data_IF_814016936119
#
_entry.id   IF_814016936119
#
_cell.length_a   1.000
_cell.length_b   1.000
_cell.length_c   1.000
_cell.angle_alpha   90.00
_cell.angle_beta   90.00
_cell.angle_gamma   90.00
#
_symmetry.space_group_name_H-M   'P 1'
#
loop_
_entity.id
_entity.type
_entity.pdbx_description
1 polymer ?
#
# COMPACT_ATOMS: atom_id res chain seq x y z
N UNK A 1 59.89 -51.76 -28.49
CA UNK A 1 58.22 -51.36 -28.74
C UNK A 1 58.22 -50.79 -27.80
N UNK A 2 57.84 -49.78 -27.75
CA UNK A 2 57.76 -48.53 -26.41
C UNK A 2 56.31 -48.33 -26.00
N UNK A 3 56.61 -48.65 -24.68
CA UNK A 3 55.03 -48.30 -23.81
C UNK A 3 54.24 -47.40 -23.73
N UNK A 4 52.84 -46.48 -24.09
CA UNK A 4 52.27 -45.87 -24.18
C UNK A 4 51.87 -45.48 -22.81
N UNK A 5 51.84 -44.00 -22.27
CA UNK A 5 51.65 -43.98 -21.12
C UNK A 5 50.16 -43.32 -21.09
N UNK A 6 49.29 -44.01 -19.72
CA UNK A 6 48.21 -43.75 -18.82
C UNK A 6 47.52 -42.35 -18.98
N UNK A 7 46.59 -42.30 -19.57
CA UNK A 7 45.44 -40.92 -19.14
C UNK A 7 45.72 -40.57 -17.92
N UNK A 8 45.69 -39.35 -17.17
CA UNK A 8 45.22 -38.59 -16.45
C UNK A 8 44.56 -37.37 -16.84
N UNK A 9 43.49 -37.70 -17.20
CA UNK A 9 42.38 -36.66 -17.39
C UNK A 9 42.15 -35.94 -16.39
N UNK A 10 42.65 -35.41 -15.77
CA UNK A 10 42.38 -33.95 -15.27
C UNK A 10 41.36 -33.09 -15.38
N UNK A 11 39.97 -33.43 -15.96
CA UNK A 11 39.14 -33.03 -15.85
C UNK A 11 38.72 -31.73 -14.58
N UNK A 12 39.30 -30.92 -15.12
CA UNK A 12 39.04 -29.52 -13.96
C UNK A 12 38.11 -29.11 -15.18
N UNK A 13 36.79 -29.86 -14.31
CA UNK A 13 35.16 -29.01 -13.86
C UNK A 13 35.43 -27.44 -13.25
N UNK A 14 35.82 -26.60 -14.16
CA UNK A 14 35.39 -25.14 -14.08
C UNK A 14 33.95 -25.10 -14.44
N UNK A 15 33.10 -25.53 -12.92
CA UNK A 15 32.19 -25.10 -12.49
C UNK A 15 32.49 -23.69 -13.09
N UNK A 16 30.76 -23.06 -14.00
CA UNK A 16 30.67 -21.82 -13.82
C UNK A 16 30.32 -21.25 -12.30
N UNK A 17 30.59 -20.85 -11.23
CA UNK A 17 30.03 -19.63 -10.37
C UNK A 17 29.70 -19.02 -11.50
N UNK A 18 28.34 -19.10 -11.29
CA UNK A 18 27.77 -17.96 -12.21
C UNK A 18 27.42 -17.70 -10.50
N UNK A 19 27.64 -16.33 -10.33
CA UNK A 19 27.33 -15.76 -9.13
C UNK A 19 25.89 -15.63 -9.61
N UNK A 20 25.03 -16.08 -9.10
CA UNK A 20 23.09 -15.62 -9.10
C UNK A 20 23.66 -14.44 -8.78
N UNK A 21 23.36 -13.14 -10.21
CA UNK A 21 23.08 -11.83 -9.85
C UNK A 21 21.94 -11.71 -8.78
N UNK A 22 22.39 -11.30 -6.97
CA UNK A 22 21.39 -11.12 -5.85
C UNK A 22 20.49 -9.93 -6.58
N UNK A 23 18.89 -10.20 -6.85
CA UNK A 23 18.02 -9.27 -7.18
C UNK A 23 18.74 -7.88 -6.08
N UNK A 24 18.77 -6.92 -7.32
CA UNK A 24 19.34 -5.58 -6.11
C UNK A 24 17.88 -4.74 -5.15
N UNK A 25 17.98 -4.83 -3.85
CA UNK A 25 17.34 -4.60 -3.42
C UNK A 25 16.86 -2.71 -3.03
N UNK A 26 15.61 -2.19 -3.58
CA UNK A 26 15.67 -0.85 -4.18
C UNK A 26 14.22 -0.81 -3.67
N UNK A 27 14.06 0.65 -2.92
CA UNK A 27 12.64 1.25 -2.43
C UNK A 27 11.32 1.41 -3.46
N UNK A 28 12.23 1.53 -4.78
CA UNK A 28 11.40 1.92 -6.14
C UNK A 28 10.63 0.12 -6.47
N UNK A 29 10.95 -1.12 -5.70
CA UNK A 29 10.26 -1.82 -5.59
C UNK A 29 9.45 -2.24 -4.66
N UNK A 30 8.65 -1.86 -3.95
CA UNK A 30 8.10 -1.39 -3.12
C UNK A 30 8.16 -3.09 -1.84
N UNK A 31 7.90 -2.16 -0.72
CA UNK A 31 8.17 -3.56 0.49
C UNK A 31 7.17 -4.45 0.17
N UNK A 32 5.80 -5.14 0.50
CA UNK A 32 5.43 -6.23 0.42
C UNK A 32 4.49 -5.89 -1.12
N UNK A 33 3.86 -5.20 -1.55
CA UNK A 33 3.20 -4.54 -2.83
C UNK A 33 3.62 -3.78 -3.96
N UNK A 34 3.79 -3.82 -4.82
CA UNK A 34 4.10 -2.99 -6.33
C UNK A 34 3.50 -1.66 -5.84
N UNK A 35 4.90 -0.91 -5.96
CA UNK A 35 4.18 0.81 -5.73
C UNK A 35 4.13 0.95 -7.42
N UNK A 36 3.98 0.12 -8.80
CA UNK A 36 3.82 -0.04 -9.94
C UNK A 36 2.69 -0.43 -10.54
N UNK A 37 2.33 0.10 -11.36
CA UNK A 37 0.90 -0.68 -12.22
C UNK A 37 -0.52 -0.65 -11.61
N UNK A 38 -0.90 -1.81 -11.89
CA UNK A 38 -2.45 -1.57 -11.11
C UNK A 38 -2.76 -2.63 -9.80
N UNK A 39 -2.95 -2.37 -9.33
CA UNK A 39 -3.54 -3.39 -7.84
C UNK A 39 -4.92 -3.18 -7.54
N UNK A 40 -6.06 -4.29 -7.29
CA UNK A 40 -6.98 -4.11 -7.10
C UNK A 40 -7.55 -5.21 -5.96
N UNK A 41 -8.27 -4.35 -5.02
CA UNK A 41 -8.62 -4.32 -3.38
C UNK A 41 -9.94 -5.11 -3.58
N UNK A 42 -10.33 -6.24 -2.88
CA UNK A 42 -10.94 -7.01 -2.25
C UNK A 42 -11.47 -6.29 -0.65
N UNK A 43 -12.85 -5.72 -1.26
CA UNK A 43 -13.53 -5.19 0.27
C UNK A 43 -14.40 -5.50 0.58
N UNK A 44 -14.36 -6.44 2.54
CA UNK A 44 -14.94 -6.63 2.63
C UNK A 44 -15.98 -5.53 3.71
N UNK A 45 -17.40 -4.91 3.64
CA UNK A 45 -17.79 -4.53 4.76
C UNK A 45 -18.34 -5.25 5.70
N UNK A 46 -17.84 -4.60 7.34
CA UNK A 46 -18.36 -5.65 8.10
C UNK A 46 -19.02 -4.81 9.55
N UNK A 47 -20.09 -5.82 10.22
CA UNK A 47 -20.78 -4.81 11.25
C UNK A 47 -20.95 -6.16 11.97
N UNK A 48 -20.60 -5.36 13.80
CA UNK A 48 -20.07 -6.80 14.47
C UNK A 48 -22.14 -6.64 15.47
N UNK A 49 -23.07 -7.42 15.55
CA UNK A 49 -24.03 -7.78 15.95
C UNK A 49 -23.42 -8.45 17.75
N UNK A 50 -23.48 -7.17 18.30
CA UNK A 50 -23.46 -7.53 20.01
C UNK A 50 -24.76 -7.97 20.96
N UNK A 51 -25.08 -9.08 19.71
CA UNK A 51 -25.96 -9.85 20.47
C UNK A 51 -25.81 -10.56 21.94
N UNK A 52 -24.54 -10.94 22.82
CA UNK A 52 -24.21 -10.75 23.75
C UNK A 52 -24.52 -9.74 24.84
N UNK A 53 -23.68 -8.61 24.40
CA UNK A 53 -23.39 -7.72 25.07
C UNK A 53 -23.57 -6.19 24.09
N UNK A 54 -25.39 -5.86 24.06
CA UNK A 54 -25.40 -4.96 23.51
C UNK A 54 -24.80 -3.50 24.09
N UNK A 55 -24.80 -3.66 25.58
CA UNK A 55 -24.28 -2.15 26.09
C UNK A 55 -22.76 -1.94 25.46
N UNK A 56 -21.95 -2.66 24.81
CA UNK A 56 -20.87 -2.28 24.27
C UNK A 56 -20.44 -2.29 23.21
N UNK A 57 -21.79 -2.47 22.38
CA UNK A 57 -21.84 -1.20 20.75
C UNK A 57 -21.08 -0.03 20.82
N UNK A 58 -20.57 0.23 20.20
CA UNK A 58 -20.25 1.69 20.18
C UNK A 58 -21.10 2.59 19.46
N UNK A 59 -21.83 1.81 18.51
CA UNK A 59 -22.83 2.85 17.77
C UNK A 59 -24.07 1.99 17.58
N UNK A 60 -25.39 1.53 18.66
CA UNK A 60 -25.93 1.16 18.69
C UNK A 60 -27.18 1.13 17.36
N UNK A 61 -27.19 2.33 17.29
CA UNK A 61 -28.36 2.93 16.42
C UNK A 61 -27.77 3.19 14.95
N UNK A 62 -26.84 2.91 14.90
CA UNK A 62 -26.12 3.19 13.50
C UNK A 62 -25.64 5.01 13.39
N UNK A 63 -25.52 4.80 12.54
CA UNK A 63 -25.35 6.77 12.27
C UNK A 63 -25.37 7.23 10.57
N UNK A 64 -25.61 8.10 9.77
CA UNK A 64 -25.72 9.07 8.52
C UNK A 64 -25.02 8.29 7.70
N UNK A 65 -23.71 7.85 7.73
CA UNK A 65 -23.06 7.74 7.05
C UNK A 65 -22.56 6.42 7.00
N UNK A 66 -23.35 5.47 7.82
CA UNK A 66 -23.36 4.04 7.77
C UNK A 66 -24.55 3.41 8.50
N UNK A 67 -25.90 3.38 8.24
CA UNK A 67 -26.48 2.53 8.71
C UNK A 67 -26.46 1.28 9.44
N UNK A 68 -27.26 0.98 10.36
CA UNK A 68 -26.98 -0.56 11.25
C UNK A 68 -27.75 -1.86 9.88
N UNK A 69 -26.99 -2.63 9.91
CA UNK A 69 -27.44 -3.34 9.55
C UNK A 69 -27.48 -3.72 7.66
N UNK A 70 -26.81 -2.43 6.97
CA UNK A 70 -26.81 -1.87 5.65
C UNK A 70 -25.56 -1.59 5.35
N UNK A 71 -24.74 -1.66 4.26
CA UNK A 71 -23.76 -0.92 3.55
C UNK A 71 -23.26 0.56 3.88
N UNK A 72 -21.87 1.05 3.87
CA UNK A 72 -22.07 2.34 4.21
C UNK A 72 -22.35 3.02 2.71
N UNK A 73 -22.99 4.29 3.37
CA UNK A 73 -23.23 5.39 2.01
C UNK A 73 -22.45 5.65 1.02
N UNK A 74 -21.25 6.28 1.57
CA UNK A 74 -19.77 5.71 0.80
C UNK A 74 -19.24 4.66 0.06
N UNK A 75 -19.70 3.85 0.39
CA UNK A 75 -18.89 2.39 -0.19
C UNK A 75 -18.46 2.53 -1.81
N UNK A 76 -19.48 3.20 -2.50
CA UNK A 76 -18.69 3.55 -3.82
C UNK A 76 -17.82 4.38 -4.22
N UNK A 77 -17.32 5.70 -3.29
CA UNK A 77 -16.41 6.30 -3.28
C UNK A 77 -14.97 5.86 -2.47
N UNK A 78 -15.08 4.82 -2.20
CA UNK A 78 -13.54 3.63 -1.93
C UNK A 78 -12.69 4.07 -2.86
N UNK A 79 -13.27 2.89 -4.20
CA UNK A 79 -12.45 2.72 -5.08
C UNK A 79 -13.36 2.52 -6.08
N UNK A 80 -12.55 2.92 -7.14
CA UNK A 80 -13.07 2.76 -8.70
C UNK A 80 -12.72 1.36 -8.97
N UNK A 81 -13.71 0.44 -9.75
CA UNK A 81 -13.93 -1.28 -9.83
C UNK A 81 -12.38 -1.17 -11.46
N UNK A 82 -12.60 -0.28 -11.99
CA UNK A 82 -12.33 0.04 -13.43
C UNK A 82 -11.53 0.93 -14.12
N UNK A 83 -10.64 1.01 -14.34
CA UNK A 83 -9.03 2.02 -15.18
C UNK A 83 -10.15 3.11 -15.68
N UNK A 84 -9.72 4.34 -15.22
CA UNK A 84 -10.18 5.49 -16.34
C UNK A 84 -9.05 6.23 -16.06
N UNK A 85 -9.25 7.28 -17.12
CA UNK A 85 -8.21 8.56 -17.48
C UNK A 85 -7.73 9.34 -16.38
N UNK A 86 -8.99 9.70 -15.41
CA UNK A 86 -9.39 9.92 -14.38
C UNK A 86 -9.93 9.69 -13.46
N UNK A 87 -9.33 8.66 -12.21
CA UNK A 87 -10.22 8.14 -10.90
C UNK A 87 -10.79 8.85 -10.65
N UNK A 88 -11.98 8.51 -9.73
CA UNK A 88 -13.30 9.47 -9.03
C UNK A 88 -13.44 9.03 -8.16
N UNK A 89 -12.95 7.73 -7.24
CA UNK A 89 -13.24 7.14 -6.16
C UNK A 89 -11.78 7.98 -5.35
N UNK A 90 -11.62 7.95 -3.80
CA UNK A 90 -11.15 9.01 -3.25
C UNK A 90 -9.76 8.18 -3.17
N UNK A 91 -9.64 6.89 -2.59
CA UNK A 91 -8.27 5.89 -2.77
C UNK A 91 -7.78 6.14 -3.90
N UNK A 92 -8.84 5.54 -5.22
CA UNK A 92 -8.21 5.67 -6.19
C UNK A 92 -7.38 6.82 -7.66
N UNK A 93 -8.21 7.70 -6.97
CA UNK A 93 -7.76 9.13 -7.20
C UNK A 93 -6.75 9.79 -6.91
N UNK A 94 -6.69 9.43 -5.16
CA UNK A 94 -5.43 9.78 -4.57
C UNK A 94 -3.76 9.05 -4.96
N UNK A 95 -3.88 7.76 -5.48
CA UNK A 95 -3.14 7.09 -5.68
C UNK A 95 -2.91 7.50 -7.00
N UNK A 96 -3.77 7.86 -7.95
CA UNK A 96 -2.78 8.50 -9.50
C UNK A 96 -2.53 9.62 -9.29
N UNK A 97 -2.96 10.42 -8.40
CA UNK A 97 -2.14 11.67 -8.71
C UNK A 97 -1.12 11.61 -7.91
N UNK A 98 -1.16 11.21 -6.86
CA UNK A 98 0.78 11.55 -5.90
C UNK A 98 1.56 10.47 -7.06
N UNK A 99 1.02 9.35 -7.09
CA UNK A 99 2.05 8.64 -8.37
C UNK A 99 2.14 8.67 -9.65
N UNK A 100 1.57 9.79 -9.93
CA UNK A 100 1.53 10.39 -11.55
C UNK A 100 1.46 9.66 -12.63
N UNK A 101 0.00 8.78 -11.91
CA UNK A 101 -0.57 7.89 -13.29
C UNK A 101 0.40 6.34 -13.12
N UNK A 102 1.44 6.46 -12.55
CA UNK A 102 2.74 5.40 -12.35
C UNK A 102 1.57 4.04 -11.39
N UNK A 103 0.99 4.38 -10.31
CA UNK A 103 0.47 3.61 -9.69
C UNK A 103 -0.94 3.70 -9.44
N UNK A 104 -2.13 2.87 -10.26
CA UNK A 104 -3.18 2.76 -10.17
C UNK A 104 -3.77 1.62 -8.96
N UNK A 105 -4.81 2.18 -7.82
CA UNK A 105 -5.80 1.63 -6.70
C UNK A 105 -6.78 1.47 -7.23
N UNK A 106 -7.64 0.08 -7.75
CA UNK A 106 -9.37 -0.13 -7.91
C UNK A 106 -9.23 -0.97 -6.93
N UNK A 107 -10.52 -1.16 -6.77
CA UNK A 107 -11.43 -2.02 -5.92
C UNK A 107 -12.81 -2.13 -5.94
N UNK A 108 -13.52 -3.52 -5.76
CA UNK A 108 -14.38 -3.75 -5.81
C UNK A 108 -14.81 -4.59 -4.21
N UNK A 109 -16.19 -4.63 -3.99
CA UNK A 109 -16.93 -4.98 -2.86
C UNK A 109 -17.76 -6.17 -2.86
N UNK A 110 -17.36 -6.94 -1.69
CA UNK A 110 -18.95 -8.28 -1.59
C UNK A 110 -20.14 -7.55 -1.41
N UNK A 111 -20.79 -7.94 -2.25
CA UNK A 111 -22.33 -6.58 -2.47
C UNK A 111 -23.58 -6.62 -1.63
N UNK A 112 -22.70 -7.37 -0.23
CA UNK A 112 -23.72 -7.42 0.73
C UNK A 112 -22.99 -7.25 2.37
N UNK A 113 -23.49 -6.79 3.47
CA UNK A 113 -22.93 -5.97 4.44
C UNK A 113 -22.42 -7.83 5.35
N UNK A 114 -21.64 -8.08 5.70
CA UNK A 114 -21.08 -8.96 6.51
C UNK A 114 -21.54 -9.17 7.87
N UNK A 115 -22.59 -9.67 8.84
CA UNK A 115 -22.51 -9.50 9.86
C UNK A 115 -21.74 -10.24 10.77
N UNK A 116 -20.65 -10.22 11.87
CA UNK A 116 -20.32 -11.17 13.08
C UNK A 116 -21.06 -10.99 14.05
N UNK A 117 -21.97 -12.17 14.51
CA UNK A 117 -22.34 -12.30 15.80
C UNK A 117 -21.70 -12.31 17.07
N UNK A 118 -21.91 -11.46 17.75
CA UNK A 118 -20.43 -11.81 19.27
C UNK A 118 -20.55 -12.91 19.47
N UNK A 119 -21.68 -13.91 20.06
CA UNK A 119 -21.86 -15.12 20.62
C UNK A 119 -21.26 -15.90 19.27
N UNK A 120 -20.76 -15.92 18.25
CA UNK A 120 -20.08 -16.65 17.61
C UNK A 120 -19.07 -16.54 17.45
N UNK A 121 -18.33 -15.71 17.69
CA UNK A 121 -16.96 -15.47 17.78
C UNK A 121 -16.24 -14.59 18.64
N UNK A 122 -15.92 -15.69 19.55
CA UNK A 122 -15.18 -15.12 20.30
C UNK A 122 -13.69 -14.59 20.08
N UNK A 123 -13.61 -13.37 20.91
CA UNK A 123 -12.77 -12.17 20.59
C UNK A 123 -12.83 -11.34 19.31
N UNK A 124 -14.03 -10.98 18.70
CA UNK A 124 -14.68 -10.11 17.54
C UNK A 124 -14.23 -9.03 17.76
N UNK A 125 -14.11 -8.40 19.21
CA UNK A 125 -13.67 -7.24 19.64
C UNK A 125 -12.07 -6.52 19.58
N UNK A 126 -11.11 -7.63 19.39
CA UNK A 126 -10.02 -7.94 19.07
C UNK A 126 -9.81 -7.41 17.42
N UNK A 127 -8.97 -6.12 17.49
CA UNK A 127 -8.52 -5.43 16.37
C UNK A 127 -8.62 -6.58 15.39
N UNK A 128 -7.13 -7.36 15.29
CA UNK A 128 -6.55 -8.57 15.11
C UNK A 128 -7.09 -9.44 13.98
N UNK A 129 -8.59 -9.95 15.25
CA UNK A 129 -9.04 -11.14 14.88
C UNK A 129 -10.24 -10.77 13.99
N UNK A 130 -10.36 -9.44 13.65
CA UNK A 130 -12.01 -9.26 12.87
C UNK A 130 -11.66 -9.85 11.07
N UNK A 131 -10.30 -9.22 10.63
CA UNK A 131 -10.34 -10.28 9.60
C UNK A 131 -10.34 -11.86 8.95
N UNK A 132 -10.14 -12.39 9.45
CA UNK A 132 -10.61 -13.84 9.88
C UNK A 132 -11.63 -14.48 10.00
N UNK A 133 -12.43 -13.54 11.04
CA UNK A 133 -13.92 -13.52 11.45
C UNK A 133 -15.03 -13.25 10.25
N UNK A 134 -14.53 -11.97 9.43
CA UNK A 134 -14.89 -11.59 8.30
C UNK A 134 -14.99 -12.67 7.16
N UNK A 135 -13.81 -13.37 7.21
CA UNK A 135 -13.43 -14.37 6.18
C UNK A 135 -14.33 -15.64 6.45
N UNK A 136 -14.79 -16.08 7.55
CA UNK A 136 -15.41 -17.05 7.92
C UNK A 136 -16.48 -16.87 7.54
N UNK A 137 -17.43 -16.07 8.17
CA UNK A 137 -18.64 -15.46 7.94
C UNK A 137 -18.79 -15.70 6.32
N UNK A 138 -17.84 -14.60 5.51
CA UNK A 138 -18.09 -14.52 3.98
C UNK A 138 -18.20 -15.40 3.17
N UNK A 139 -17.33 -16.83 3.73
CA UNK A 139 -17.36 -17.75 3.23
C UNK A 139 -18.59 -18.79 3.36
N UNK A 140 -19.43 -18.19 3.99
CA UNK A 140 -21.08 -19.29 4.20
C UNK A 140 -21.75 -19.04 3.40
N UNK A 141 -21.51 -17.75 2.23
CA UNK A 141 -22.14 -17.47 1.37
C UNK A 141 -21.79 -18.58 0.19
N UNK A 142 -20.90 -19.26 0.34
CA UNK A 142 -20.62 -20.55 -0.95
C UNK A 142 -19.84 -19.56 -2.16
N UNK A 143 -20.12 -18.80 -2.21
CA UNK A 143 -19.26 -17.90 -4.02
C UNK A 143 -19.05 -16.84 -3.59
N UNK A 144 -17.84 -16.29 -4.17
CA UNK A 144 -17.80 -15.08 -4.31
C UNK A 144 -18.83 -14.28 -5.29
N UNK A 145 -19.47 -12.94 -4.73
CA UNK A 145 -20.16 -11.87 -5.47
C UNK A 145 -19.78 -10.72 -5.16
N UNK A 146 -19.00 -9.78 -5.95
CA UNK A 146 -18.74 -8.48 -5.71
C UNK A 146 -19.80 -7.41 -6.65
N UNK A 147 -19.58 -6.45 -5.90
CA UNK A 147 -21.27 -5.17 -6.62
C UNK A 147 -20.88 -5.25 -8.15
N UNK A 148 -19.62 -5.64 -8.78
CA UNK A 148 -19.87 -5.61 -9.80
C UNK A 148 -19.23 -6.75 -11.05
N UNK A 149 -19.08 -7.48 -10.23
CA UNK A 149 -19.45 -8.73 -11.04
C UNK A 149 -17.81 -9.51 -11.71
N UNK A 150 -17.05 -8.77 -10.82
CA UNK A 150 -15.48 -9.42 -10.73
C UNK A 150 -15.14 -10.51 -10.13
N UNK A 151 -14.20 -11.20 -10.50
CA UNK A 151 -13.91 -13.11 -9.93
C UNK A 151 -12.58 -12.62 -9.19
N UNK A 152 -12.39 -13.89 -8.73
CA UNK A 152 -10.79 -13.99 -8.27
C UNK A 152 -9.54 -13.33 -8.98
N UNK A 153 -9.79 -13.51 -10.12
CA UNK A 153 -8.68 -13.72 -11.05
C UNK A 153 -8.63 -12.17 -11.43
N UNK A 154 -9.68 -10.94 -11.04
CA UNK A 154 -9.84 -9.64 -11.23
C UNK A 154 -8.71 -9.32 -9.89
N UNK A 155 -8.77 -9.73 -8.75
CA UNK A 155 -7.78 -9.35 -7.58
C UNK A 155 -6.41 -9.92 -7.53
N UNK A 156 -5.66 -10.34 -8.70
CA UNK A 156 -4.76 -11.75 -8.65
C UNK A 156 -3.75 -10.56 -10.01
N UNK A 157 -2.96 -9.68 -9.51
CA UNK A 157 -2.60 -8.79 -10.76
C UNK A 157 -0.89 -9.38 -10.33
N UNK A 158 -0.68 -9.47 -9.38
CA UNK A 158 0.82 -9.76 -9.27
C UNK A 158 1.43 -11.53 -8.72
N UNK A 159 2.25 -11.76 -8.86
CA UNK A 159 2.85 -13.03 -8.00
C UNK A 159 3.25 -12.79 -6.17
N UNK A 160 2.48 -13.55 -5.56
CA UNK A 160 2.58 -14.10 -4.24
C UNK A 160 4.43 -13.70 -3.86
N UNK A 161 4.28 -13.59 -2.65
CA UNK A 161 5.63 -13.42 -1.87
C UNK A 161 6.65 -12.76 -2.29
N UNK A 162 6.76 -11.65 -3.14
CA UNK A 162 7.59 -10.81 -3.24
C UNK A 162 8.37 -10.40 -2.11
N UNK A 163 9.54 -10.23 -1.88
CA UNK A 163 9.93 -9.60 -0.90
C UNK A 163 10.00 -8.49 -1.11
N UNK A 164 10.67 -7.59 0.30
CA UNK A 164 10.84 -6.41 1.01
C UNK A 164 12.31 -5.49 -0.40
N UNK A 165 11.83 -4.72 -1.14
CA UNK A 165 13.05 -4.34 -2.07
C UNK A 165 13.05 -5.24 -3.38
N UNK A 166 12.80 -6.34 -3.25
CA UNK A 166 12.73 -6.60 -4.42
C UNK A 166 11.65 -6.61 -5.58
N UNK A 167 12.11 -6.75 -6.78
CA UNK A 167 11.07 -6.80 -8.30
C UNK A 167 9.89 -7.08 -7.74
N UNK A 168 8.57 -6.77 -8.15
CA UNK A 168 7.30 -7.40 -7.82
C UNK A 168 6.91 -8.45 -9.40
N UNK A 169 6.26 -9.33 -9.43
CA UNK A 169 6.74 -10.12 -10.63
C UNK A 169 5.12 -9.50 -11.04
N UNK A 170 4.38 -9.23 -12.29
CA UNK A 170 3.32 -8.93 -12.98
C UNK A 170 2.61 -10.36 -13.36
N UNK A 171 1.36 -10.41 -13.07
CA UNK A 171 0.72 -11.88 -13.37
C UNK A 171 0.36 -12.36 -12.68
N UNK A 172 -1.12 -13.10 -12.67
CA UNK A 172 -1.88 -14.29 -11.38
C UNK A 172 -0.94 -15.15 -10.78
N UNK A 173 -1.61 -15.33 -9.56
CA UNK A 173 -0.78 -16.90 -9.07
C UNK A 173 -1.59 -17.93 -9.86
N UNK A 174 -0.98 -18.90 -9.86
CA UNK A 174 -1.35 -20.62 -9.51
C UNK A 174 -0.93 -21.15 -8.29
N UNK A 175 -2.42 -21.96 -8.06
CA UNK A 175 -3.96 -21.18 -7.80
C UNK A 175 -3.91 -19.90 -7.84
N UNK A 176 -4.58 -19.43 -8.47
CA UNK A 176 -5.11 -17.85 -8.01
C UNK A 176 -5.30 -17.52 -6.26
N UNK A 177 -4.74 -16.24 -6.28
CA UNK A 177 -4.87 -15.66 -5.00
C UNK A 177 -5.06 -14.41 -4.60
N UNK A 178 -5.58 -13.70 -4.12
CA UNK A 178 -6.08 -12.26 -3.79
C UNK A 178 -4.64 -10.92 -3.16
N UNK A 179 -4.31 -10.39 -4.34
CA UNK A 179 -3.14 -9.25 -3.92
C UNK A 179 -3.31 -8.79 -2.89
N UNK A 180 -5.12 -8.48 -2.52
CA UNK A 180 -5.05 -7.36 -1.00
C UNK A 180 -6.62 -7.55 -0.47
N UNK A 181 -6.80 -8.37 0.71
CA UNK A 181 -8.05 -8.06 1.20
C UNK A 181 -8.56 -7.24 2.04
N UNK A 182 -9.15 -6.33 1.98
CA UNK A 182 -9.34 -5.15 2.97
C UNK A 182 -10.55 -5.30 3.84
N UNK A 183 -10.95 -4.81 5.21
CA UNK A 183 -11.70 -4.87 6.15
C UNK A 183 -12.01 -3.80 6.75
N UNK A 184 -13.26 -3.65 6.44
CA UNK A 184 -13.74 -2.06 7.15
C UNK A 184 -15.08 -2.69 7.96
N UNK A 185 -14.94 -2.24 9.14
CA UNK A 185 -15.74 -2.74 10.54
C UNK A 185 -16.35 -1.43 11.29
N UNK A 186 -18.17 -1.38 10.85
CA UNK A 186 -18.41 0.00 11.24
C UNK A 186 -18.30 0.01 13.18
N UNK A 187 -18.51 -1.21 13.36
CA UNK A 187 -18.91 -0.73 15.23
C UNK A 187 -17.92 -1.59 15.99
N UNK A 188 -16.46 -1.48 15.91
CA UNK A 188 -15.77 -2.66 16.71
C UNK A 188 -14.56 -2.10 17.63
N UNK A 189 -13.72 -2.30 18.80
CA UNK A 189 -12.22 -2.15 18.80
C UNK A 189 -12.08 -1.07 18.30
N UNK A 190 -11.83 -0.95 16.85
CA UNK A 190 -11.21 -0.31 16.04
C UNK A 190 -12.04 1.13 15.77
N UNK A 191 -11.57 2.35 16.46
CA UNK A 191 -12.57 3.24 16.47
C UNK A 191 -11.82 3.75 14.93
N UNK A 192 -12.66 5.45 14.14
CA UNK A 192 -12.62 5.93 12.86
C UNK A 192 -10.91 6.76 13.43
N UNK A 193 -10.07 6.52 12.49
CA UNK A 193 -8.66 6.87 12.23
C UNK A 193 -8.18 5.80 13.15
N UNK A 194 -8.28 4.78 13.21
CA UNK A 194 -7.59 3.39 13.94
C UNK A 194 -7.60 2.18 12.54
N UNK A 195 -6.49 1.40 12.14
CA UNK A 195 -6.44 0.71 11.37
C UNK A 195 -5.13 -0.15 11.78
N UNK A 196 -4.71 -1.07 10.44
CA UNK A 196 -3.82 -2.15 10.79
C UNK A 196 -3.42 -2.74 9.29
N UNK A 197 -2.50 -3.04 8.97
CA UNK A 197 -1.87 -3.74 7.70
C UNK A 197 -1.10 -4.90 7.74
N UNK A 198 -1.14 -5.61 7.44
CA UNK A 198 -0.38 -7.23 7.84
C UNK A 198 0.45 -7.73 6.34
N UNK A 199 1.47 -8.25 6.42
CA UNK A 199 1.45 -9.22 5.28
C UNK A 199 0.67 -10.37 5.78
N UNK A 200 0.46 -11.43 4.48
CA UNK A 200 -0.37 -12.37 4.86
C UNK A 200 -1.77 -12.44 4.33
N UNK A 201 -2.49 -13.37 4.77
CA UNK A 201 -3.84 -13.86 4.76
C UNK A 201 -4.91 -13.68 5.69
N UNK A 202 -5.71 -13.06 6.43
CA UNK A 202 -6.58 -13.20 7.01
C UNK A 202 -7.75 -14.93 6.98
N UNK A 203 -7.19 -15.24 6.28
CA UNK A 203 -7.77 -17.08 6.01
C UNK A 203 -7.71 -17.60 4.77
N UNK A 204 -8.75 -18.50 4.15
CA UNK A 204 -8.75 -18.50 2.90
C UNK A 204 -10.13 -18.09 2.51
N UNK A 205 -10.24 -16.83 1.82
CA UNK A 205 -11.49 -16.55 1.36
C UNK A 205 -11.83 -16.94 0.12
N UNK A 206 -13.49 -17.65 0.08
CA UNK A 206 -13.54 -18.55 -1.38
C UNK A 206 -12.64 -19.63 -1.33
N UNK A 207 -11.70 -20.17 -0.98
CA UNK A 207 -10.90 -21.09 -0.93
C UNK A 207 -9.47 -20.49 -1.94
N UNK A 208 -9.32 -19.19 -1.89
CA UNK A 208 -7.77 -18.45 -1.77
C UNK A 208 -7.30 -17.34 -0.79
N UNK A 209 -6.50 -17.55 -0.55
CA UNK A 209 -5.77 -16.43 0.47
C UNK A 209 -5.27 -15.42 0.09
N UNK A 210 -5.23 -14.77 0.58
CA UNK A 210 -4.55 -13.00 0.11
C UNK A 210 -3.02 -12.69 0.55
N UNK A 211 -2.52 -12.69 -0.03
CA UNK A 211 -0.60 -12.07 0.12
C UNK A 211 -0.61 -11.30 1.11
N UNK A 212 -1.40 -9.85 1.31
CA UNK A 212 -2.12 -8.78 2.56
C UNK A 212 -3.32 -8.41 2.63
N UNK A 213 -3.58 -7.93 3.83
CA UNK A 213 -4.35 -7.22 4.46
C UNK A 213 -4.20 -6.33 5.15
N UNK A 214 -5.74 -5.82 5.40
CA UNK A 214 -5.40 -4.43 6.12
C UNK A 214 -7.27 -4.59 6.62
N UNK A 215 -7.50 -3.57 7.89
CA UNK A 215 -8.42 -3.52 8.73
C UNK A 215 -8.67 -2.02 9.14
N UNK A 216 -9.82 -1.55 9.00
CA UNK A 216 -9.94 -0.18 9.26
C UNK A 216 -11.17 0.09 10.32
N UNK A 217 -11.56 0.80 11.49
CA UNK A 217 -12.50 1.42 11.98
C UNK A 217 -13.00 2.35 11.37
N UNK A 218 -14.43 2.56 10.82
CA UNK A 218 -15.33 3.31 10.03
C UNK A 218 -16.60 4.02 11.08
N UNK A 219 -15.95 4.12 12.11
CA UNK A 219 -17.57 4.79 13.24
C UNK A 219 -17.62 6.34 12.67
N UNK A 220 -16.99 7.02 12.06
CA UNK A 220 -17.31 8.52 11.83
C UNK A 220 -17.49 9.15 10.48
N UNK A 221 -17.01 8.31 9.83
CA UNK A 221 -17.07 8.08 8.16
C UNK A 221 -16.12 7.04 7.39
N UNK A 222 -16.16 7.43 5.92
CA UNK A 222 -14.79 6.53 5.61
C UNK A 222 -13.75 7.27 5.93
N UNK A 223 -12.93 5.95 6.02
CA UNK A 223 -11.75 6.00 7.23
C UNK A 223 -10.35 6.22 5.86
N UNK A 224 -10.02 7.51 5.56
CA UNK A 224 -9.56 7.58 4.68
C UNK A 224 -8.80 8.46 4.64
N UNK A 225 -7.98 8.58 5.88
CA UNK A 225 -6.78 9.34 6.26
C UNK A 225 -6.02 7.91 7.06
N UNK A 226 -6.06 6.89 7.66
CA UNK A 226 -5.64 5.85 7.92
C UNK A 226 -5.91 4.93 7.55
N UNK A 227 -6.57 4.73 6.37
CA UNK A 227 -6.48 4.01 5.12
C UNK A 227 -5.32 4.08 3.92
N UNK A 228 -5.32 5.04 3.94
CA UNK A 228 -4.08 5.45 3.16
C UNK A 228 -2.69 5.26 3.89
N UNK A 229 -2.59 5.68 4.95
CA UNK A 229 -1.53 5.42 6.13
C UNK A 229 -0.84 4.17 6.27
N UNK A 230 -1.76 3.27 6.52
CA UNK A 230 -1.35 1.75 6.48
C UNK A 230 -1.21 1.31 5.24
N UNK A 231 -2.13 1.74 3.93
CA UNK A 231 -1.81 0.98 3.02
C UNK A 231 -0.32 1.24 2.54
N UNK A 232 -0.01 2.48 2.77
CA UNK A 232 1.50 2.63 2.60
C UNK A 232 2.58 1.77 3.06
N UNK A 233 2.15 1.59 4.26
CA UNK A 233 3.06 0.63 5.13
C UNK A 233 3.49 -0.73 4.08
N UNK A 234 2.36 -1.11 3.46
CA UNK A 234 2.33 -2.39 1.93
C UNK A 234 3.52 -2.00 1.28
N UNK A 235 3.72 -0.58 1.06
CA UNK A 235 4.37 0.17 -0.13
C UNK A 235 5.76 0.62 0.28
N UNK A 236 6.13 1.08 1.31
CA UNK A 236 6.65 1.92 1.84
C UNK A 236 8.13 0.60 2.48
N UNK A 237 7.54 0.86 3.83
CA UNK A 237 7.65 -0.40 4.86
C UNK A 237 7.15 0.21 6.16
N UNK A 238 7.25 -0.94 6.99
CA UNK A 238 7.36 -1.31 8.35
C UNK A 238 7.28 0.62 8.85
N UNK A 239 6.92 0.57 10.58
CA UNK A 239 6.84 1.68 10.87
C UNK A 239 8.44 2.03 11.49
N UNK A 240 9.34 1.40 11.35
CA UNK A 240 10.83 2.17 11.01
C UNK A 240 10.32 3.43 9.62
N UNK A 241 9.63 3.42 9.01
CA UNK A 241 9.67 4.49 7.61
C UNK A 241 8.79 5.38 8.06
N UNK A 242 7.59 5.57 9.41
CA UNK A 242 7.34 6.85 10.01
C UNK A 242 8.02 7.69 9.49
N UNK A 243 8.55 8.01 8.04
CA UNK A 243 9.64 8.93 7.90
C UNK A 243 9.18 10.47 8.00
N UNK A 244 7.96 10.96 7.55
CA UNK A 244 7.40 12.19 7.36
C UNK A 244 6.93 13.24 8.89
N UNK A 245 7.27 12.93 9.83
CA UNK A 245 7.35 13.32 11.06
C UNK A 245 5.91 13.21 11.40
N UNK A 246 5.22 13.41 12.64
CA UNK A 246 3.67 13.07 13.60
C UNK A 246 3.89 11.87 13.74
N UNK A 247 5.29 11.08 14.07
CA UNK A 247 5.08 9.91 15.12
C UNK A 247 5.06 9.84 16.28
N UNK A 248 4.56 8.56 16.71
CA UNK A 248 4.20 8.49 18.26
C UNK A 248 5.51 8.37 19.05
N UNK A 249 6.02 9.12 19.95
CA UNK A 249 7.40 9.31 21.13
C UNK A 249 7.95 7.96 20.61
N UNK A 250 7.42 6.50 20.90
CA UNK A 250 8.08 5.60 21.05
C UNK A 250 8.80 4.76 19.99
N UNK A 251 8.77 5.49 18.71
CA UNK A 251 8.94 4.75 17.30
C UNK A 251 10.19 5.80 17.12
N UNK A 252 11.69 5.05 16.30
CA UNK A 252 12.40 5.80 15.75
C UNK A 252 11.95 6.72 14.88
N UNK A 253 12.15 7.93 14.82
CA UNK A 253 11.57 9.17 14.45
C UNK A 253 12.54 9.86 13.19
N UNK A 254 13.06 9.39 11.79
CA UNK A 254 13.87 9.83 11.01
C UNK A 254 13.45 11.75 10.29
N UNK A 255 12.41 12.26 11.15
CA UNK A 255 12.47 13.51 10.82
C UNK A 255 12.22 14.12 12.00
N UNK A 256 12.36 15.67 11.75
CA UNK A 256 12.76 16.68 13.10
C UNK A 256 11.33 16.97 13.53
N UNK A 257 10.53 17.05 12.92
CA UNK A 257 9.13 17.34 14.08
C UNK A 257 8.08 16.12 14.48
N UNK A 258 8.51 15.69 15.56
CA UNK A 258 7.05 14.80 16.44
C UNK A 258 5.66 15.08 15.69
N UNK A 259 5.00 16.29 15.64
CA UNK A 259 3.76 16.91 15.27
C UNK A 259 3.89 17.44 13.46
N UNK A 260 2.19 17.28 13.04
CA UNK A 260 2.18 17.54 11.58
C UNK A 260 3.17 16.57 10.74
N UNK A 261 2.63 15.44 10.19
CA UNK A 261 3.11 14.77 8.82
C UNK A 261 3.09 15.43 7.85
N UNK A 262 4.40 15.30 6.98
CA UNK A 262 4.38 16.04 5.57
C UNK A 262 4.45 15.07 4.49
N UNK A 263 4.68 13.79 4.91
CA UNK A 263 4.60 12.81 3.86
C UNK A 263 3.44 11.72 4.03
N UNK A 264 3.23 10.43 2.55
CA UNK A 264 2.82 9.51 2.82
C UNK A 264 2.64 8.35 4.14
N UNK A 265 4.11 8.84 5.03
CA UNK A 265 4.23 7.57 6.36
C UNK A 265 4.42 8.92 7.43
N UNK A 266 3.68 9.87 7.16
CA UNK A 266 3.35 10.95 8.47
C UNK A 266 2.00 10.44 9.21
N UNK A 267 1.99 10.87 10.69
CA UNK A 267 0.73 10.04 11.09
C UNK A 267 -0.80 10.05 10.64
N UNK A 268 -1.45 9.25 10.47
CA UNK A 268 -2.80 9.23 10.02
C UNK A 268 -3.62 10.58 9.99
N UNK A 269 -3.80 11.33 11.39
CA UNK A 269 -4.33 12.75 11.43
C UNK A 269 -3.33 13.75 11.39
N UNK A 270 -1.93 13.74 10.49
CA UNK A 270 -1.07 14.88 9.77
C UNK A 270 -2.33 16.28 8.99
N UNK A 271 -1.07 17.03 9.32
CA UNK A 271 -1.50 18.55 8.50
C UNK A 271 -1.13 18.31 6.61
N UNK A 272 -0.30 17.50 6.51
CA UNK A 272 -0.48 17.21 4.97
C UNK A 272 -0.65 15.35 4.60
N UNK A 273 -1.69 15.43 4.56
CA UNK A 273 -2.75 14.23 3.81
C UNK A 273 -2.21 13.57 2.45
N UNK A 274 -1.36 14.27 1.77
CA UNK A 274 -0.18 13.92 0.50
C UNK A 274 0.87 13.37 0.20
N UNK A 275 1.67 13.18 -0.52
CA UNK A 275 2.61 13.22 -0.70
C UNK A 275 4.00 13.53 -0.69
N UNK A 276 5.00 13.80 -0.32
CA UNK A 276 6.02 14.69 -0.88
C UNK A 276 6.90 14.45 -2.00
N UNK A 277 8.22 15.08 -2.51
CA UNK A 277 8.86 14.90 -3.11
C UNK A 277 9.59 13.63 -3.06
N UNK A 278 9.84 13.45 -1.66
CA UNK A 278 10.91 12.40 -1.51
C UNK A 278 9.99 11.13 -0.95
N UNK A 279 8.81 11.10 -0.73
CA UNK A 279 7.92 9.79 -1.01
C UNK A 279 7.83 9.36 -2.59
N UNK A 280 7.73 10.13 -3.73
CA UNK A 280 7.97 9.99 -4.45
C UNK A 280 9.11 9.53 -5.28
N UNK A 281 10.59 10.33 -5.17
CA UNK A 281 11.49 9.72 -5.04
C UNK A 281 11.61 8.02 -5.08
N UNK A 282 11.63 8.11 -3.96
CA UNK A 282 11.40 6.60 -3.21
C UNK A 282 10.70 5.72 -3.85
N UNK A 283 9.67 5.87 -4.26
CA UNK A 283 8.93 5.01 -5.25
C UNK A 283 9.38 4.78 -6.59
N UNK A 284 9.94 5.83 -7.05
CA UNK A 284 10.44 6.23 -8.54
C UNK A 284 9.22 6.49 -9.01
N UNK A 285 8.37 7.32 -8.57
CA UNK A 285 7.33 7.69 -8.98
C UNK A 285 7.59 9.29 -9.93
N UNK A 286 7.97 8.68 -11.26
CA UNK A 286 8.32 9.80 -12.10
C UNK A 286 7.30 10.58 -13.48
N UNK A 287 7.42 11.27 -13.37
CA UNK A 287 6.72 11.78 -14.97
C UNK A 287 7.25 11.25 -16.15
N UNK A 288 6.03 10.79 -17.14
CA UNK A 288 6.48 10.24 -19.07
C UNK A 288 7.67 11.26 -19.58
N UNK A 289 8.60 10.64 -19.69
CA UNK A 289 9.90 11.32 -20.64
C UNK A 289 10.49 12.24 -20.10
N UNK A 290 10.77 11.84 -18.54
CA UNK A 290 12.16 13.27 -17.68
C UNK A 290 13.37 12.11 -18.00
N UNK A 291 14.32 12.76 -17.87
CA UNK A 291 15.70 13.09 -17.87
C UNK A 291 16.29 12.79 -16.34
N UNK A 292 15.85 13.49 -15.45
CA UNK A 292 16.46 13.85 -13.88
C UNK A 292 15.53 13.39 -13.15
N UNK A 293 16.23 12.39 -11.97
CA UNK A 293 15.33 11.52 -11.02
C UNK A 293 14.62 12.87 -10.09
N UNK A 294 15.23 13.68 -9.52
CA UNK A 294 14.63 15.23 -9.25
C UNK A 294 14.98 16.23 -10.23
N UNK A 295 13.77 16.64 -10.27
CA UNK A 295 13.34 17.70 -11.87
C UNK A 295 13.23 18.86 -11.44
N UNK A 296 13.27 19.92 -11.99
CA UNK A 296 12.48 21.19 -12.13
C UNK A 296 12.37 22.03 -13.36
N UNK A 297 12.76 23.28 -13.22
CA UNK A 297 12.54 23.80 -14.77
C UNK A 297 13.02 25.42 -14.68
N UNK A 298 14.15 25.68 -15.74
CA UNK A 298 14.37 26.82 -15.51
C UNK A 298 13.93 27.80 -16.07
N UNK A 299 14.02 28.91 -16.03
CA UNK A 299 13.50 30.47 -16.59
C UNK A 299 12.40 30.15 -18.09
N UNK A 300 13.32 29.11 -19.06
CA UNK A 300 13.10 28.84 -20.53
C UNK A 300 11.93 27.60 -20.07
N UNK A 301 11.61 27.60 -19.12
CA UNK A 301 10.74 25.99 -19.35
C UNK A 301 11.20 24.91 -19.40
N UNK A 302 12.71 24.70 -19.68
CA UNK A 302 13.08 23.57 -19.64
C UNK A 302 13.67 22.59 -18.78
N UNK A 303 13.63 21.83 -18.72
CA UNK A 303 14.01 20.57 -17.64
C UNK A 303 15.33 20.44 -17.06
N UNK A 304 15.52 20.82 -15.59
CA UNK A 304 16.54 20.89 -15.27
C UNK A 304 17.22 19.81 -14.22
N UNK A 305 18.85 19.48 -14.07
CA UNK A 305 18.70 18.76 -12.99
C UNK A 305 17.84 19.57 -11.63
N UNK A 306 17.72 18.66 -10.55
CA UNK A 306 17.27 19.41 -9.19
C UNK A 306 17.93 19.17 -8.37
N UNK A 307 18.68 17.71 -8.24
CA UNK A 307 19.02 17.42 -7.38
C UNK A 307 20.74 18.02 -6.70
N UNK A 308 20.54 18.96 -6.41
CA UNK A 308 21.41 19.98 -6.02
C UNK A 308 22.58 19.72 -4.82
N UNK A 309 24.05 20.33 -5.59
CA UNK A 309 25.03 20.07 -4.32
C UNK A 309 25.44 21.38 -4.47
N UNK A 310 25.04 22.98 -3.82
CA UNK A 310 25.52 24.04 -3.42
C UNK A 310 27.12 24.07 -3.20
N UNK A 311 27.96 22.99 -2.50
CA UNK A 311 29.14 22.82 -2.47
C UNK A 311 30.04 22.49 -3.72
N UNK A 312 29.64 21.81 -4.34
CA UNK A 312 30.10 21.26 -5.77
C UNK A 312 29.64 22.51 -6.90
N UNK A 313 28.88 23.62 -6.03
CA UNK A 313 28.81 25.00 -7.47
C UNK A 313 27.74 24.82 -7.84
N UNK A 314 26.72 24.16 -7.90
CA UNK A 314 25.50 23.93 -8.09
C UNK A 314 24.54 25.31 -7.90
N UNK A 315 23.91 26.18 -8.68
CA UNK A 315 23.48 27.68 -8.31
C UNK A 315 22.79 27.86 -9.63
N UNK A 316 21.93 28.78 -9.28
CA UNK A 316 20.41 28.78 -10.63
C UNK A 316 19.55 29.53 -9.84
N UNK A 317 18.24 29.87 -10.97
CA UNK A 317 17.06 30.02 -10.72
C UNK A 317 16.32 29.27 -11.08
N UNK A 318 15.48 28.12 -10.04
CA UNK A 318 14.41 27.06 -10.38
C UNK A 318 13.49 27.45 -10.21
N UNK A 319 12.17 27.07 -11.16
CA UNK A 319 10.68 26.88 -11.30
C UNK A 319 10.48 25.98 -10.55
N UNK A 320 9.70 25.90 -9.33
CA UNK A 320 8.80 24.64 -9.35
C UNK A 320 7.20 25.21 -9.40
N UNK A 321 6.75 24.11 -10.49
CA UNK A 321 5.15 24.61 -10.83
C UNK A 321 4.08 23.59 -9.30
N UNK A 322 3.04 23.61 -9.55
CA UNK A 322 2.15 22.54 -9.18
C UNK A 322 2.96 21.31 -8.83
N UNK A 323 3.32 21.00 -7.30
CA UNK A 323 4.10 19.02 -7.35
C UNK A 323 2.87 18.61 -7.61
N UNK A 324 1.57 18.39 -7.19
CA UNK A 324 1.28 17.19 -7.92
C UNK A 324 0.85 16.70 -9.16
N UNK A 325 0.75 18.16 -9.65
CA UNK A 325 0.69 17.51 -11.47
C UNK A 325 2.08 17.50 -12.38
N UNK A 326 2.97 18.40 -11.56
CA UNK A 326 4.12 18.28 -12.73
C UNK A 326 5.11 17.57 -12.29
N UNK A 327 5.33 17.32 -10.99
CA UNK A 327 6.32 16.55 -9.90
C UNK A 327 7.53 17.36 -9.73
N UNK A 328 7.99 18.59 -10.53
CA UNK A 328 8.61 19.54 -10.13
C UNK A 328 9.01 19.71 -8.53
N UNK A 329 10.04 19.50 -7.87
CA UNK A 329 10.86 19.94 -6.80
C UNK A 329 12.46 19.84 -6.76
N UNK A 330 12.95 20.17 -5.62
CA UNK A 330 14.76 20.35 -5.30
C UNK A 330 15.06 19.52 -4.27
N UNK A 331 15.76 18.93 -4.67
CA UNK A 331 16.98 17.99 -3.56
C UNK A 331 18.32 18.90 -3.74
N UNK A 332 18.14 19.45 -2.25
CA UNK A 332 19.20 20.11 -1.86
C UNK A 332 19.90 19.04 -0.78
N UNK A 333 21.58 19.35 -1.09
CA UNK A 333 22.42 18.53 -0.16
C UNK A 333 22.78 19.50 1.07
N UNK A 334 22.00 19.03 2.42
CA UNK A 334 22.83 19.41 3.40
C UNK A 334 24.11 19.68 3.70
N UNK A 335 24.55 21.10 3.81
CA UNK A 335 25.97 21.27 4.38
C UNK A 335 26.35 20.62 5.28
N UNK A 336 27.36 20.29 5.19
CA UNK A 336 28.45 20.00 6.43
C UNK A 336 27.66 18.71 6.99
N UNK A 337 27.04 17.50 6.08
CA UNK A 337 27.11 16.16 6.39
C UNK A 337 28.36 15.48 5.74
N UNK A 338 29.15 15.25 6.62
CA UNK A 338 30.56 13.99 6.17
C UNK A 338 30.03 13.20 4.94
N UNK A 339 30.94 12.97 4.05
CA UNK A 339 30.83 12.10 2.88
C UNK A 339 31.48 10.55 3.82
N UNK A 340 30.47 9.93 3.78
CA UNK A 340 30.37 8.66 4.85
C UNK A 340 31.19 7.53 3.86
#
# INVERSE_FOLDING_TARGET
MPRVPVLLLALLLQLPLVAQERPELRSENGWYLSPHGTIRILVLFVEIDFDAKPEKDPQPNGAEHWHKGQLPTWKDRVFDPFPMAVQKADVSRYYQDISLGRYTVLGDYIDTLITLKESEYPGVHQAHSIGMHAVKEANKRGSLRTRHGLTVADFDLWKARGRAGEPKLAGPDDPHSYDHVMVIVRNSGLGHGQGSTDSGSPGELYGFRSDTQSRFGAMNDLPFEILKHEFNHLLIGGNNFHSGGGNAAQFESTFLPLQGGWSMMGASGSSLLTCCAWDRDRMGWMPDGVTHRIRARDRSDREVNADLDPLAGDTGVYVLRDFVTTGDALRIRMPFIPED
#
